data_IF_385988286170
#
_entry.id   IF_385988286170
#
_cell.length_a   1.000
_cell.length_b   1.000
_cell.length_c   1.000
_cell.angle_alpha   90.00
_cell.angle_beta   90.00
_cell.angle_gamma   90.00
#
_symmetry.space_group_name_H-M   'P 1'
#
loop_
_entity.id
_entity.type
_entity.pdbx_description
1 polymer ?
#
# COMPACT_ATOMS: atom_id res chain seq x y z
N UNK A 1 3.72 -15.76 21.16
CA UNK A 1 2.96 -15.08 20.87
C UNK A 1 3.66 -14.45 19.41
N UNK A 2 2.48 -14.24 18.09
CA UNK A 2 2.86 -13.81 17.14
C UNK A 2 4.51 -12.86 17.14
N UNK A 3 5.41 -13.54 16.69
CA UNK A 3 7.05 -12.78 16.25
C UNK A 3 6.87 -11.54 15.47
N UNK A 4 5.72 -11.52 14.93
CA UNK A 4 5.59 -10.49 13.49
C UNK A 4 5.15 -8.96 13.77
N UNK A 5 6.69 -8.07 14.47
CA UNK A 5 6.34 -6.60 13.90
C UNK A 5 5.46 -5.76 14.44
N UNK A 6 6.38 -5.55 16.00
CA UNK A 6 6.41 -3.82 16.52
C UNK A 6 7.35 -2.97 15.88
N UNK A 7 6.83 -1.69 15.24
CA UNK A 7 7.79 -0.70 14.71
C UNK A 7 8.21 0.39 15.90
N UNK A 8 9.65 -0.06 16.75
CA UNK A 8 9.80 0.91 17.74
C UNK A 8 11.07 1.54 17.16
N UNK A 9 10.74 2.95 16.81
CA UNK A 9 11.54 4.02 16.69
C UNK A 9 11.66 4.07 14.93
N UNK A 10 11.08 5.24 14.55
CA UNK A 10 11.81 5.69 13.29
C UNK A 10 12.95 6.95 13.59
N UNK A 11 13.86 6.88 12.97
CA UNK A 11 14.94 8.28 13.08
C UNK A 11 14.87 9.28 11.77
N UNK A 12 14.31 9.85 12.34
CA UNK A 12 14.22 11.38 10.94
C UNK A 12 15.35 12.03 11.53
N UNK A 13 16.80 12.06 10.40
CA UNK A 13 17.84 12.96 10.54
C UNK A 13 17.62 14.43 10.47
N UNK A 14 16.97 14.97 9.48
CA UNK A 14 16.15 16.01 8.78
C UNK A 14 14.67 16.53 8.53
N UNK A 15 14.63 17.36 8.69
CA UNK A 15 13.55 18.05 8.05
C UNK A 15 13.49 19.38 7.51
N UNK A 16 13.56 19.38 5.99
CA UNK A 16 13.23 20.98 5.35
C UNK A 16 11.95 20.33 4.97
N UNK A 17 10.76 20.62 5.47
CA UNK A 17 9.56 20.25 5.17
C UNK A 17 9.13 21.44 3.64
N UNK A 18 7.83 21.05 2.83
CA UNK A 18 7.71 21.64 1.76
C UNK A 18 5.80 21.24 2.12
N UNK A 19 5.00 21.93 1.90
CA UNK A 19 4.03 22.03 2.04
C UNK A 19 3.03 22.24 1.23
N UNK A 20 2.72 20.52 0.72
CA UNK A 20 1.86 20.13 -0.71
C UNK A 20 0.87 20.25 -0.69
N UNK A 21 0.21 21.72 -0.73
CA UNK A 21 -0.80 21.96 -0.72
C UNK A 21 -1.81 22.14 -2.37
N UNK A 22 -1.19 22.26 -3.24
CA UNK A 22 -1.58 23.06 -4.40
C UNK A 22 -0.80 22.86 -5.66
N UNK A 23 0.08 22.28 -5.64
CA UNK A 23 0.46 21.49 -7.19
C UNK A 23 -0.24 20.73 -7.77
N UNK A 24 -0.58 21.41 -8.82
CA UNK A 24 -1.17 20.24 -9.79
C UNK A 24 -0.05 19.77 -10.72
N UNK A 25 -0.10 17.99 -10.61
CA UNK A 25 1.21 17.33 -11.38
C UNK A 25 0.60 18.25 -13.01
N UNK A 26 1.87 18.76 -13.67
CA UNK A 26 1.97 19.02 -15.15
C UNK A 26 1.47 17.66 -15.60
N UNK A 27 0.50 17.58 -16.25
CA UNK A 27 0.30 16.15 -17.14
C UNK A 27 1.40 15.74 -17.32
N UNK A 28 1.81 14.53 -18.39
CA UNK A 28 2.49 13.48 -18.90
C UNK A 28 3.51 14.49 -19.88
N UNK A 29 4.61 14.82 -19.65
CA UNK A 29 5.48 14.93 -20.50
C UNK A 29 6.39 14.25 -20.96
N UNK A 30 6.56 13.91 -22.15
CA UNK A 30 7.17 12.83 -22.58
C UNK A 30 7.15 11.36 -21.82
N UNK A 31 6.09 10.56 -21.44
CA UNK A 31 6.10 9.28 -20.54
C UNK A 31 6.59 9.35 -18.79
N UNK A 32 7.14 10.58 -18.47
CA UNK A 32 7.28 11.06 -16.90
C UNK A 32 6.78 12.13 -16.55
N UNK A 33 6.08 11.34 -15.51
CA UNK A 33 5.34 11.64 -14.65
C UNK A 33 6.26 13.26 -13.93
N UNK A 34 6.40 14.49 -14.35
CA UNK A 34 7.45 15.41 -13.37
C UNK A 34 6.65 16.48 -12.95
N UNK A 35 7.26 16.69 -11.02
CA UNK A 35 6.84 18.05 -10.47
C UNK A 35 7.35 19.16 -10.65
N UNK A 36 7.29 20.31 -10.47
CA UNK A 36 8.08 21.60 -10.70
C UNK A 36 9.57 21.17 -10.18
N UNK A 37 10.54 21.63 -10.44
CA UNK A 37 11.78 21.82 -9.88
C UNK A 37 11.57 22.60 -9.11
N UNK A 38 12.61 22.04 -7.71
CA UNK A 38 12.92 22.80 -6.53
C UNK A 38 14.14 23.66 -7.12
N UNK A 39 13.44 25.23 -6.43
CA UNK A 39 14.43 26.39 -6.02
C UNK A 39 15.49 26.22 -4.95
N UNK A 40 15.92 24.72 -4.42
CA UNK A 40 16.53 24.61 -3.27
C UNK A 40 17.37 23.42 -4.02
N UNK A 41 18.74 23.74 -4.54
CA UNK A 41 19.81 23.51 -4.85
C UNK A 41 20.37 22.34 -3.84
N UNK A 42 20.63 20.82 -4.06
CA UNK A 42 21.19 20.17 -2.74
C UNK A 42 20.05 19.33 -2.30
N UNK A 43 18.99 19.71 -2.31
CA UNK A 43 17.55 19.28 -1.48
C UNK A 43 17.15 17.74 -2.55
N UNK A 44 17.48 16.99 -1.65
CA UNK A 44 16.78 15.37 -2.11
C UNK A 44 15.73 15.89 -1.18
N UNK A 45 14.59 16.03 -2.52
CA UNK A 45 13.00 16.13 -2.13
C UNK A 45 12.89 14.40 -1.86
N UNK A 46 12.76 14.14 -0.52
CA UNK A 46 12.06 13.11 0.27
C UNK A 46 10.80 13.49 0.15
N UNK A 47 9.47 13.37 -0.49
CA UNK A 47 8.41 13.38 0.02
C UNK A 47 7.45 12.87 1.12
N UNK A 48 8.75 13.52 1.96
CA UNK A 48 7.50 13.45 3.14
C UNK A 48 6.08 14.25 3.29
N UNK A 49 5.30 13.61 3.30
CA UNK A 49 3.74 13.84 2.64
C UNK A 49 3.48 15.09 3.95
N UNK A 50 4.10 16.35 3.82
CA UNK A 50 2.71 16.93 5.13
C UNK A 50 1.50 17.13 4.07
N UNK A 51 0.46 15.96 4.66
CA UNK A 51 -0.99 16.36 4.55
C UNK A 51 -0.59 17.39 5.82
N UNK A 52 -2.32 17.94 5.03
CA UNK A 52 -2.48 19.21 6.24
C UNK A 52 -2.25 17.56 7.76
N UNK A 53 -1.93 17.61 8.54
CA UNK A 53 -1.45 16.92 9.85
C UNK A 53 -2.84 17.07 10.73
N UNK A 54 -3.79 17.80 10.16
CA UNK A 54 -4.91 18.47 11.24
C UNK A 54 -5.79 18.44 10.39
N UNK A 55 -6.32 17.86 9.59
CA UNK A 55 -7.62 18.00 8.76
C UNK A 55 -8.69 17.33 10.02
N UNK A 56 -9.86 17.57 10.68
CA UNK A 56 -10.60 17.73 11.80
C UNK A 56 -11.69 16.79 11.04
N UNK A 57 -11.75 15.37 11.72
CA UNK A 57 -11.27 14.35 12.01
C UNK A 57 -9.72 13.92 12.24
N UNK A 58 -8.68 14.07 12.66
CA UNK A 58 -7.17 14.09 12.67
C UNK A 58 -6.82 12.38 11.61
N UNK A 59 -6.64 12.02 10.62
CA UNK A 59 -5.79 11.06 10.39
C UNK A 59 -4.42 11.11 10.27
N UNK A 60 -3.75 10.50 11.10
CA UNK A 60 -2.48 10.39 11.29
C UNK A 60 -2.20 9.26 10.32
N UNK A 61 -1.18 9.65 9.32
CA UNK A 61 -0.53 8.49 8.56
C UNK A 61 -0.15 7.44 8.95
N UNK A 62 0.56 7.48 9.68
CA UNK A 62 0.93 5.80 10.56
C UNK A 62 -0.01 5.26 10.72
N UNK A 63 -1.11 5.81 11.55
CA UNK A 63 -2.27 5.20 11.69
C UNK A 63 -3.11 4.36 10.56
N UNK A 64 -3.12 5.09 9.41
CA UNK A 64 -3.58 4.63 8.46
C UNK A 64 -2.74 3.49 7.73
N UNK A 65 -1.33 3.81 7.75
CA UNK A 65 -0.40 2.42 7.37
C UNK A 65 -0.81 1.36 8.24
N UNK A 66 -0.97 1.26 9.52
CA UNK A 66 -1.56 -0.22 10.75
C UNK A 66 -2.92 -0.52 10.40
N UNK A 67 -3.70 0.18 9.63
CA UNK A 67 -5.47 -0.07 8.86
C UNK A 67 -4.83 -1.46 8.51
N UNK A 68 -5.87 -2.27 8.33
CA UNK A 68 -6.02 -3.51 7.70
C UNK A 68 -6.21 -3.74 6.11
N UNK A 69 -5.94 -2.39 5.55
CA UNK A 69 -5.59 -2.45 4.49
C UNK A 69 -4.61 -2.49 3.66
N UNK A 70 -3.68 -2.40 4.10
CA UNK A 70 -2.36 -3.52 3.85
C UNK A 70 -2.39 -5.04 4.06
N UNK A 71 -1.40 -5.74 3.18
CA UNK A 71 -0.78 -7.04 3.89
C UNK A 71 -0.09 -6.59 5.21
N UNK A 72 0.12 -7.33 6.19
CA UNK A 72 1.03 -7.15 7.14
C UNK A 72 2.37 -7.60 6.89
N UNK A 73 3.36 -7.07 7.15
CA UNK A 73 4.75 -6.82 7.19
C UNK A 73 5.45 -8.52 6.71
N UNK A 74 5.19 -8.93 7.52
CA UNK A 74 5.21 -10.75 8.04
C UNK A 74 4.87 -11.45 6.81
N UNK A 75 4.38 -10.75 5.85
CA UNK A 75 3.58 -11.27 4.78
C UNK A 75 4.37 -10.72 3.42
N UNK A 76 4.04 -9.09 3.53
CA UNK A 76 4.59 -8.47 2.50
C UNK A 76 5.79 -8.71 2.07
N UNK A 77 7.16 -9.00 3.00
CA UNK A 77 8.28 -8.83 3.26
C UNK A 77 9.00 -9.91 2.19
N UNK A 78 7.85 -10.76 2.13
CA UNK A 78 8.15 -12.08 1.05
C UNK A 78 8.19 -11.66 -0.65
N UNK A 79 7.83 -10.74 -0.98
CA UNK A 79 7.32 -9.95 -2.12
C UNK A 79 9.07 -9.12 -2.64
N UNK A 80 9.78 -8.92 -1.50
CA UNK A 80 10.91 -7.97 -2.03
C UNK A 80 11.84 -8.18 -2.70
N UNK A 81 11.80 -9.71 -3.15
CA UNK A 81 12.86 -10.28 -4.29
C UNK A 81 11.64 -10.60 -5.42
N UNK A 82 10.51 -9.97 -5.53
CA UNK A 82 9.57 -10.99 -6.39
C UNK A 82 8.89 -12.00 -6.57
N UNK A 83 7.56 -12.10 -6.13
CA UNK A 83 7.12 -13.57 -6.24
C UNK A 83 5.72 -13.68 -6.48
N UNK A 84 5.13 -14.68 -7.39
CA UNK A 84 3.60 -14.70 -7.62
C UNK A 84 3.30 -14.72 -6.38
N UNK A 85 1.87 -13.74 -6.35
CA UNK A 85 1.28 -13.62 -4.90
C UNK A 85 -0.33 -14.66 -5.41
N UNK A 86 -0.35 -15.22 -6.14
CA UNK A 86 -1.61 -16.26 -6.49
C UNK A 86 -1.79 -17.50 -5.74
N UNK A 87 -0.24 -17.49 -4.67
CA UNK A 87 -0.66 -18.37 -4.21
C UNK A 87 -0.82 -17.99 -2.47
N UNK A 88 -0.70 -16.72 -2.38
CA UNK A 88 -1.39 -15.85 -1.03
C UNK A 88 -2.88 -16.15 -0.74
N UNK A 89 -3.75 -16.20 -1.66
CA UNK A 89 -5.67 -16.36 -1.58
C UNK A 89 -5.73 -18.20 -1.57
N UNK A 90 -5.99 -18.57 -0.63
CA UNK A 90 -6.13 -20.12 -0.24
C UNK A 90 -7.41 -20.32 -1.33
N UNK A 91 -8.00 -19.43 -1.96
CA UNK A 91 -8.99 -19.99 -2.75
C UNK A 91 -8.64 -19.86 -4.20
N UNK A 92 -8.57 -21.04 -4.94
CA UNK A 92 -8.28 -20.95 -6.22
C UNK A 92 -9.29 -19.74 -7.12
N UNK A 93 -10.63 -20.18 -6.81
CA UNK A 93 -11.36 -19.06 -8.09
C UNK A 93 -10.87 -17.38 -7.71
N UNK A 94 -10.51 -17.15 -6.43
CA UNK A 94 -9.98 -15.65 -6.06
C UNK A 94 -8.81 -15.30 -7.24
N UNK A 95 -7.62 -16.43 -7.71
CA UNK A 95 -6.52 -16.06 -7.96
C UNK A 95 -7.48 -16.03 -10.14
N UNK A 96 -8.62 -16.49 -10.24
CA UNK A 96 -8.82 -16.55 -11.14
C UNK A 96 -9.15 -15.28 -11.32
N UNK A 97 -10.15 -14.52 -10.08
CA UNK A 97 -10.74 -13.04 -10.03
C UNK A 97 -9.30 -12.34 -10.29
N UNK A 98 -8.67 -12.03 -9.39
CA UNK A 98 -7.53 -11.51 -9.75
C UNK A 98 -7.30 -11.29 -11.04
N UNK A 99 -6.62 -12.53 -11.67
CA UNK A 99 -6.16 -12.19 -13.34
C UNK A 99 -7.04 -11.61 -14.10
N UNK A 100 -8.03 -11.47 -13.98
CA UNK A 100 -9.10 -11.04 -14.94
C UNK A 100 -9.16 -9.69 -14.39
N UNK A 101 -9.01 -9.28 -12.67
CA UNK A 101 -8.96 -7.56 -12.98
C UNK A 101 -7.85 -7.31 -13.50
N UNK A 102 -6.66 -7.79 -13.61
CA UNK A 102 -5.54 -7.43 -14.28
C UNK A 102 -5.78 -7.16 -16.09
N UNK A 103 -5.99 -8.30 -16.40
CA UNK A 103 -6.34 -8.80 -17.61
C UNK A 103 -7.76 -7.78 -18.29
N UNK A 104 -8.60 -7.70 -17.57
CA UNK A 104 -9.50 -6.52 -17.74
C UNK A 104 -9.24 -5.12 -17.97
N UNK A 105 -8.38 -5.00 -16.63
CA UNK A 105 -7.48 -3.39 -16.79
C UNK A 105 -6.54 -3.07 -18.00
N UNK A 106 -5.46 -3.97 -18.48
CA UNK A 106 -4.84 -3.98 -19.31
C UNK A 106 -5.37 -4.11 -20.94
N UNK A 107 -6.48 -4.67 -21.12
CA UNK A 107 -7.35 -4.32 -22.51
C UNK A 107 -8.53 -3.10 -22.61
N UNK A 108 -8.52 -3.02 -21.15
CA UNK A 108 -9.45 -1.26 -21.16
C UNK A 108 -8.26 -0.24 -21.59
N UNK A 109 -6.95 -0.19 -20.93
CA UNK A 109 -6.40 0.87 -21.41
C UNK A 109 -6.06 0.65 -22.77
N UNK A 110 -6.05 0.00 -22.95
CA UNK A 110 -5.73 -0.31 -25.02
C UNK A 110 -6.76 -0.31 -25.81
N UNK A 111 -7.97 0.21 -24.83
CA UNK A 111 -9.10 0.75 -25.85
C UNK A 111 -9.30 -0.52 -26.28
N UNK A 112 -9.68 -1.38 -25.72
CA UNK A 112 -10.02 -2.84 -26.49
C UNK A 112 -9.69 -2.92 -28.18
N UNK A 113 -8.23 -2.20 -28.71
CA UNK A 113 -7.75 -2.49 -29.83
C UNK A 113 -7.62 -3.68 -30.22
N UNK A 114 -8.41 -3.87 -31.90
CA UNK A 114 -8.58 -5.26 -32.71
C UNK A 114 -10.01 -5.80 -31.94
N UNK A 115 -10.84 -4.67 -31.38
CA UNK A 115 -12.33 -5.65 -31.31
C UNK A 115 -12.86 -5.50 -32.62
N UNK A 116 -13.56 -6.56 -32.90
CA UNK A 116 -14.48 -7.07 -34.24
C UNK A 116 -16.00 -7.28 -33.96
N UNK A 117 -17.03 -6.71 -34.68
CA UNK A 117 -18.33 -7.18 -34.62
C UNK A 117 -18.80 -7.74 -36.16
N UNK A 118 -19.63 -8.11 -35.86
CA UNK A 118 -20.37 -8.78 -37.25
C UNK A 118 -21.38 -7.23 -37.85
N UNK A 119 -22.09 -7.96 -38.87
CA UNK A 119 -22.53 -6.67 -39.08
C UNK A 119 -23.90 -6.04 -38.36
N UNK A 120 -24.42 -7.26 -37.77
CA UNK A 120 -25.34 -6.73 -36.68
C UNK A 120 -25.31 -6.08 -35.55
N UNK A 121 -23.62 -6.16 -35.19
CA UNK A 121 -22.55 -5.56 -33.61
C UNK A 121 -22.49 -6.49 -33.47
N UNK A 122 -22.96 -7.50 -33.09
CA UNK A 122 -22.79 -8.77 -32.43
C UNK A 122 -20.88 -9.01 -32.07
N UNK A 123 -20.21 -9.15 -30.86
CA UNK A 123 -19.11 -9.27 -30.70
C UNK A 123 -18.36 -10.92 -31.35
N UNK A 124 -17.34 -10.35 -32.09
CA UNK A 124 -16.63 -11.81 -33.29
C UNK A 124 -15.77 -12.08 -32.47
N UNK A 125 -15.40 -11.95 -31.38
CA UNK A 125 -13.76 -12.12 -30.96
C UNK A 125 -13.68 -11.73 -29.48
N UNK A 126 -12.21 -11.80 -28.43
CA UNK A 126 -12.52 -12.21 -27.37
C UNK A 126 -12.08 -10.47 -26.86
N UNK A 127 -11.73 -9.60 -27.60
CA UNK A 127 -11.57 -8.21 -27.82
C UNK A 127 -12.78 -7.37 -27.47
N UNK A 128 -14.12 -7.61 -28.52
CA UNK A 128 -15.39 -7.32 -28.34
C UNK A 128 -15.89 -8.14 -27.34
N UNK A 129 -16.11 -9.02 -27.04
CA UNK A 129 -17.09 -9.26 -26.34
C UNK A 129 -16.54 -9.01 -24.73
N UNK A 130 -15.07 -8.60 -24.62
CA UNK A 130 -14.80 -7.75 -23.16
C UNK A 130 -15.36 -6.03 -23.44
N UNK A 131 -15.08 -5.64 -24.32
CA UNK A 131 -15.47 -4.12 -24.77
C UNK A 131 -16.91 -4.09 -24.27
N UNK A 132 -18.01 -5.42 -24.93
CA UNK A 132 -19.40 -4.87 -24.62
C UNK A 132 -19.64 -5.05 -23.13
N UNK A 133 -18.45 -5.56 -22.49
CA UNK A 133 -19.08 -5.74 -20.56
C UNK A 133 -18.88 -4.21 -20.03
N UNK A 134 -17.82 -3.42 -21.03
CA UNK A 134 -17.99 -1.68 -20.06
C UNK A 134 -18.42 -1.05 -20.85
N UNK A 135 -19.23 -1.02 -21.93
CA UNK A 135 -20.51 -0.56 -22.51
C UNK A 135 -21.27 0.26 -21.48
N UNK A 136 -21.75 1.40 -21.55
CA UNK A 136 -22.04 1.97 -20.41
C UNK A 136 -21.49 1.97 -19.27
N UNK A 137 -20.94 1.36 -18.45
CA UNK A 137 -20.85 1.00 -16.86
C UNK A 137 -19.30 1.31 -16.79
N UNK A 138 -18.48 1.77 -15.36
CA UNK A 138 -17.12 2.44 -15.21
C UNK A 138 -16.37 1.22 -15.13
N UNK A 139 -15.28 1.44 -15.23
CA UNK A 139 -14.34 0.23 -15.49
C UNK A 139 -13.95 -0.75 -14.12
N UNK A 140 -14.34 0.39 -12.92
CA UNK A 140 -13.94 -0.30 -11.35
C UNK A 140 -15.54 -1.27 -11.27
N UNK A 141 -16.68 -0.71 -11.68
CA UNK A 141 -17.91 -1.14 -11.97
C UNK A 141 -17.95 -2.51 -12.35
N UNK A 142 -16.99 -2.97 -13.20
CA UNK A 142 -17.31 -4.08 -14.19
C UNK A 142 -16.36 -4.95 -13.72
N UNK A 143 -15.08 -4.62 -13.30
CA UNK A 143 -13.68 -5.35 -12.17
C UNK A 143 -14.56 -5.81 -11.16
N UNK A 144 -15.29 -5.02 -10.81
CA UNK A 144 -15.41 -5.17 -9.28
C UNK A 144 -17.08 -6.70 -9.29
N UNK A 145 -17.64 -6.15 -9.82
CA UNK A 145 -18.59 -7.32 -10.53
C UNK A 145 -18.20 -8.46 -10.66
N UNK A 146 -17.05 -8.96 -10.82
CA UNK A 146 -16.65 -10.07 -10.77
C UNK A 146 -16.19 -11.03 -9.35
N UNK A 147 -15.84 -10.28 -8.51
CA UNK A 147 -15.55 -9.95 -7.18
C UNK A 147 -16.88 -9.91 -6.49
N UNK A 148 -17.53 -9.19 -6.89
CA UNK A 148 -19.19 -9.74 -6.23
C UNK A 148 -20.12 -10.73 -6.80
N UNK A 149 -19.90 -10.87 -8.27
CA UNK A 149 -20.47 -12.54 -8.45
C UNK A 149 -20.01 -13.74 -7.98
N UNK A 150 -18.50 -13.89 -7.87
CA UNK A 150 -17.89 -14.66 -6.90
C UNK A 150 -18.47 -15.21 -5.59
N UNK A 151 -18.72 -13.40 -4.71
CA UNK A 151 -19.46 -13.92 -3.21
C UNK A 151 -20.82 -14.36 -3.19
N UNK A 152 -21.50 -14.06 -4.75
CA UNK A 152 -22.75 -14.75 -4.26
C UNK A 152 -22.56 -16.10 -4.48
N UNK A 153 -21.59 -16.59 -5.65
CA UNK A 153 -21.69 -18.22 -5.66
C UNK A 153 -20.98 -19.02 -4.50
N UNK A 154 -20.32 -17.87 -3.56
CA UNK A 154 -19.82 -18.66 -2.50
C UNK A 154 -19.98 -17.66 -1.00
N UNK A 155 -21.69 -17.87 -1.09
CA UNK A 155 -21.65 -16.64 0.74
C UNK A 155 -21.33 -17.45 1.57
N UNK A 156 -21.29 -19.06 1.63
CA UNK A 156 -21.42 -19.58 2.69
C UNK A 156 -19.23 -19.47 3.63
N UNK A 157 -18.43 -18.89 2.77
CA UNK A 157 -16.99 -18.81 2.41
C UNK A 157 -16.63 -17.01 2.60
N UNK A 158 -18.03 -16.57 3.28
CA UNK A 158 -17.67 -15.11 3.09
C UNK A 158 -16.89 -14.41 4.25
N UNK A 159 -16.49 -15.13 5.56
CA UNK A 159 -16.15 -14.50 6.97
C UNK A 159 -14.75 -15.20 6.68
N UNK A 160 -13.83 -15.93 5.31
CA UNK A 160 -12.45 -16.47 5.06
C UNK A 160 -11.58 -15.28 4.95
N UNK A 161 -10.28 -15.18 5.56
CA UNK A 161 -8.98 -14.66 5.93
C UNK A 161 -9.12 -14.13 3.89
N UNK A 162 -9.76 -15.29 3.32
CA UNK A 162 -9.05 -14.97 1.71
C UNK A 162 -9.67 -13.63 0.86
N UNK A 163 -10.81 -13.40 1.67
CA UNK A 163 -12.05 -12.15 1.30
C UNK A 163 -11.03 -10.81 1.85
N UNK A 164 -10.15 -11.18 2.66
CA UNK A 164 -9.77 -9.88 2.99
C UNK A 164 -8.50 -9.84 2.76
N UNK A 165 -7.78 -10.82 2.59
CA UNK A 165 -5.98 -10.88 1.65
C UNK A 165 -6.67 -10.51 0.13
N UNK A 166 -7.42 -10.73 -0.29
CA UNK A 166 -8.17 -10.68 -1.63
C UNK A 166 -7.97 -8.85 -1.57
N UNK A 167 -8.66 -8.06 -0.85
CA UNK A 167 -8.94 -7.05 -1.18
C UNK A 167 -7.73 -6.41 -0.65
N UNK A 168 -6.44 -6.60 0.28
CA UNK A 168 -5.52 -6.22 0.70
C UNK A 168 -4.63 -6.64 -0.33
N UNK A 169 -4.64 -7.21 -1.58
CA UNK A 169 -3.89 -7.07 -2.71
C UNK A 169 -4.38 -5.96 -3.63
N UNK A 170 -5.68 -6.37 -3.76
CA UNK A 170 -6.37 -5.41 -4.67
C UNK A 170 -5.57 -3.72 -4.64
N UNK A 171 -5.78 -3.31 -3.06
CA UNK A 171 -5.78 -2.30 -2.41
C UNK A 171 -3.93 -1.79 -2.54
N UNK A 172 -2.76 -2.87 -2.31
CA UNK A 172 -1.57 -2.63 -3.07
C UNK A 172 -1.15 -2.82 -4.57
N UNK A 173 -2.18 -3.06 -5.23
CA UNK A 173 -1.94 -3.39 -6.94
C UNK A 173 -2.79 -2.32 -6.92
N UNK A 174 -3.12 -1.00 -6.33
CA UNK A 174 -4.04 -0.17 -7.11
C UNK A 174 -3.84 0.47 -8.24
N UNK A 175 -2.42 0.41 -8.60
CA UNK A 175 -2.13 1.43 -10.23
C UNK A 175 -2.07 -0.02 -10.99
N UNK A 176 -2.89 -1.18 -10.95
CA UNK A 176 -2.64 -2.19 -12.11
C UNK A 176 -4.37 -2.50 -11.93
N UNK A 177 -5.62 -2.20 -11.27
CA UNK A 177 -6.48 -2.53 -11.25
C UNK A 177 -7.70 -1.42 -11.04
N UNK A 178 -8.31 -1.45 -11.33
CA UNK A 178 -9.62 -0.38 -11.34
C UNK A 178 -10.55 -1.33 -10.40
N UNK A 179 -10.69 -0.58 -9.04
CA UNK A 179 -11.57 -1.04 -8.47
C UNK A 179 -12.20 -0.16 -7.01
N UNK A 180 -13.25 -0.59 -6.41
CA UNK A 180 -13.79 0.49 -5.72
C UNK A 180 -12.53 0.41 -4.38
N UNK A 181 -12.00 -0.96 -4.15
CA UNK A 181 -11.27 -1.36 -3.13
C UNK A 181 -9.56 -0.88 -3.46
N UNK A 182 -9.56 -0.23 -5.02
CA UNK A 182 -7.77 0.82 -5.17
C UNK A 182 -7.84 2.10 -4.54
N UNK A 183 -6.85 2.52 -4.58
CA UNK A 183 -6.70 4.08 -4.23
C UNK A 183 -7.16 4.72 -5.21
N UNK A 184 -7.95 5.89 -5.66
CA UNK A 184 -8.39 6.47 -6.10
C UNK A 184 -8.79 5.46 -7.21
N UNK A 185 -9.40 4.31 -7.03
CA UNK A 185 -10.15 3.35 -8.12
C UNK A 185 -8.90 2.79 -8.98
N UNK A 186 -7.44 3.02 -8.89
CA UNK A 186 -6.73 2.98 -10.08
C UNK A 186 -6.75 3.87 -11.11
N UNK A 187 -7.15 5.05 -10.99
CA UNK A 187 -7.30 6.43 -11.89
C UNK A 187 -5.52 6.69 -12.08
N UNK A 188 -4.95 7.12 -10.96
CA UNK A 188 -3.84 7.10 -10.71
C UNK A 188 -2.99 6.70 -9.73
N UNK A 189 -1.28 7.18 -10.06
CA UNK A 189 0.05 6.38 -9.51
C UNK A 189 -0.61 6.73 -7.23
N UNK A 190 -1.16 7.04 -7.14
CA UNK A 190 -1.21 7.94 -6.03
C UNK A 190 -1.02 7.25 -4.58
N UNK A 191 -1.02 5.54 -4.95
CA UNK A 191 -0.79 4.65 -3.75
C UNK A 191 0.40 4.52 -3.30
N UNK A 192 1.50 5.15 -4.46
CA UNK A 192 2.99 5.07 -4.33
C UNK A 192 3.27 5.54 -3.50
N UNK A 193 2.50 7.37 -3.37
CA UNK A 193 2.70 8.26 -2.35
C UNK A 193 1.71 7.75 -0.72
N UNK A 194 0.52 7.29 -0.79
CA UNK A 194 -0.34 7.17 0.34
C UNK A 194 0.21 6.22 1.43
N UNK A 195 0.76 4.86 0.44
CA UNK A 195 1.02 3.55 1.22
C UNK A 195 2.51 3.76 1.99
N UNK A 196 2.48 2.59 2.84
CA UNK A 196 4.07 2.32 3.31
C UNK A 196 4.75 1.88 2.62
N UNK A 197 4.08 0.37 1.78
CA UNK A 197 4.56 -0.07 0.42
C UNK A 197 3.31 -0.74 -0.17
N UNK A 198 3.96 -1.18 -1.69
CA UNK A 198 2.71 -1.26 -2.85
C UNK A 198 3.65 -2.38 -3.54
N UNK A 199 2.94 -2.90 -3.94
CA UNK A 199 3.02 -3.45 -5.26
C UNK A 199 3.31 -3.32 -6.69
N UNK A 200 4.66 -3.46 -6.84
CA UNK A 200 4.85 -3.19 -8.34
C UNK A 200 4.88 -4.17 -9.38
N UNK A 201 4.08 -4.32 -10.29
CA UNK A 201 3.72 -5.76 -11.04
C UNK A 201 4.81 -6.09 -12.16
N UNK A 202 5.36 -6.91 -11.69
CA UNK A 202 6.74 -7.90 -12.88
C UNK A 202 5.47 -8.24 -13.78
N UNK A 203 4.82 -9.26 -13.36
CA UNK A 203 3.96 -10.16 -15.31
C UNK A 203 3.71 -8.97 -16.25
N UNK A 204 3.72 -10.03 -17.23
CA UNK A 204 3.35 -9.04 -18.25
C UNK A 204 2.84 -10.29 -19.21
N UNK A 205 1.64 -9.74 -19.57
CA UNK A 205 0.20 -10.63 -19.87
C UNK A 205 0.77 -11.19 -21.45
N UNK A 206 0.05 -12.10 -21.34
CA UNK A 206 0.49 -13.06 -22.90
C UNK A 206 -0.68 -12.23 -23.97
N UNK A 207 -0.68 -12.50 -24.95
CA UNK A 207 -1.50 -12.10 -26.17
C UNK A 207 -2.22 -13.48 -26.75
N UNK A 208 -3.27 -13.51 -26.58
CA UNK A 208 -4.16 -15.15 -26.87
C UNK A 208 -5.21 -14.65 -28.15
N UNK A 209 -5.23 -13.74 -28.72
CA UNK A 209 -5.40 -12.86 -30.25
C UNK A 209 -5.50 -11.62 -30.22
N UNK A 210 -5.16 -11.27 -31.53
CA UNK A 210 -5.06 -10.03 -32.17
C UNK A 210 -6.34 -8.96 -31.73
N UNK A 211 -5.35 -8.03 -30.67
CA UNK A 211 -5.76 -7.09 -29.83
C UNK A 211 -6.43 -7.99 -28.75
N UNK A 212 -6.16 -9.30 -28.26
CA UNK A 212 -6.70 -8.92 -26.67
C UNK A 212 -5.73 -10.02 -25.92
N UNK A 213 -5.27 -9.23 -24.54
CA UNK A 213 -4.36 -10.38 -23.96
C UNK A 213 -4.95 -11.26 -22.62
N UNK A 214 -3.86 -11.54 -22.10
CA UNK A 214 -4.65 -12.17 -20.54
C UNK A 214 -3.32 -12.70 -19.98
N UNK A 215 -3.18 -12.61 -18.20
CA UNK A 215 -2.67 -12.96 -17.34
C UNK A 215 -2.50 -14.21 -17.11
N UNK A 216 -1.41 -14.41 -16.89
CA UNK A 216 -1.31 -16.16 -16.43
C UNK A 216 -0.93 -16.33 -14.77
N UNK A 217 -0.42 -15.32 -14.33
CA UNK A 217 0.45 -14.94 -13.03
C UNK A 217 0.39 -13.75 -12.92
N UNK A 218 1.02 -13.64 -11.59
CA UNK A 218 0.54 -11.90 -10.59
C UNK A 218 1.75 -12.07 -10.17
N UNK A 219 3.62 -12.16 -10.89
CA UNK A 219 4.46 -11.93 -10.08
C UNK A 219 4.81 -10.09 -9.56
N UNK A 220 4.83 -10.07 -8.68
CA UNK A 220 5.00 -9.13 -7.70
C UNK A 220 6.31 -8.56 -7.28
N UNK A 221 6.72 -7.02 -7.23
CA UNK A 221 7.94 -6.71 -6.77
C UNK A 221 7.46 -6.37 -5.52
N UNK A 222 7.88 -6.33 -4.25
CA UNK A 222 7.19 -4.88 -3.26
C UNK A 222 8.20 -3.58 -2.77
N UNK A 223 7.55 -2.75 -3.43
CA UNK A 223 7.94 -1.53 -2.94
C UNK A 223 7.43 -0.02 -2.24
N UNK A 224 8.59 0.79 -2.07
CA UNK A 224 8.23 1.66 -1.03
C UNK A 224 8.80 2.83 -2.14
N UNK A 225 8.13 4.26 -1.60
CA UNK A 225 8.69 5.71 -1.81
C UNK A 225 8.76 6.16 -0.41
N UNK A 226 9.06 5.27 0.67
CA UNK A 226 9.60 5.41 2.14
C UNK A 226 10.82 4.05 2.68
N UNK A 227 10.72 3.49 2.53
CA UNK A 227 11.75 2.20 2.99
C UNK A 227 12.50 1.66 1.67
N UNK A 228 13.35 1.40 1.75
CA UNK A 228 14.85 0.55 1.57
C UNK A 228 14.56 -0.75 1.91
N UNK A 229 13.83 -2.01 1.30
CA UNK A 229 13.98 -3.15 1.52
C UNK A 229 15.47 -4.21 0.85
N UNK A 230 15.69 -4.61 2.23
CA UNK A 230 17.34 -4.62 1.72
C UNK A 230 16.68 -6.52 1.17
N UNK A 231 17.07 -6.44 -0.52
CA UNK A 231 17.49 -7.53 -1.34
C UNK A 231 16.31 -7.11 -2.75
N UNK A 232 16.25 -5.73 -2.87
CA UNK A 232 15.98 -4.94 -3.76
C UNK A 232 16.71 -4.40 -5.08
N UNK A 233 16.22 -4.16 -6.13
CA UNK A 233 17.49 -3.61 -7.21
C UNK A 233 18.48 -2.89 -6.50
N UNK A 234 19.66 -2.62 -6.77
CA UNK A 234 20.79 -1.97 -6.20
C UNK A 234 21.12 -0.68 -7.17
N UNK A 235 21.51 0.64 -6.39
CA UNK A 235 22.26 1.06 -5.27
C UNK A 235 20.53 1.13 -4.37
N UNK A 236 20.39 0.68 -3.01
CA UNK A 236 19.68 1.33 -2.13
C UNK A 236 19.65 2.50 -2.04
N UNK A 237 18.40 3.25 -2.06
CA UNK A 237 18.76 4.70 -2.13
C UNK A 237 18.18 4.70 -0.11
N UNK A 238 18.57 4.74 0.50
CA UNK A 238 17.84 4.81 2.50
C UNK A 238 17.81 5.95 3.10
N UNK A 239 16.74 6.65 3.36
CA UNK A 239 16.59 7.39 4.28
C UNK A 239 16.16 7.09 5.83
N UNK A 240 15.78 5.99 6.56
CA UNK A 240 15.44 5.53 7.06
C UNK A 240 15.81 3.90 7.50
N UNK A 241 16.44 3.84 8.87
CA UNK A 241 17.04 2.11 9.94
C UNK A 241 15.59 1.41 10.46
N UNK A 242 16.14 0.43 9.77
CA UNK A 242 15.31 -0.80 9.91
C UNK A 242 15.36 -0.91 11.71
N UNK A 243 14.39 -0.92 12.80
CA UNK A 243 15.03 -1.09 13.92
C UNK A 243 14.68 -2.20 14.19
N UNK A 244 14.94 -3.52 14.73
CA UNK A 244 14.69 -4.83 15.07
C UNK A 244 13.98 -4.60 16.49
N UNK A 245 12.94 -5.52 16.52
CA UNK A 245 12.18 -5.73 17.77
C UNK A 245 13.52 -5.82 18.86
N UNK A 246 13.75 -5.35 19.75
CA UNK A 246 14.10 -4.96 20.81
C UNK A 246 13.45 -4.85 21.86
N UNK A 247 13.57 -6.83 22.57
CA UNK A 247 12.61 -6.58 23.60
C UNK A 247 13.40 -6.21 24.95
N UNK A 248 14.65 -5.44 24.32
CA UNK A 248 15.46 -4.57 25.44
C UNK A 248 14.93 -2.86 25.22
N UNK A 249 14.97 -2.18 26.29
CA UNK A 249 14.80 -0.71 26.01
C UNK A 249 16.21 -0.26 25.37
N UNK A 250 16.17 0.96 24.52
CA UNK A 250 17.09 1.53 24.22
C UNK A 250 18.12 2.06 24.82
N UNK A 251 19.28 1.47 24.45
CA UNK A 251 20.42 2.01 25.51
C UNK A 251 21.37 2.95 25.47
N UNK A 252 21.02 3.48 24.85
CA UNK A 252 21.73 4.37 24.22
C UNK A 252 20.72 5.54 23.96
N UNK A 253 21.11 6.89 24.53
CA UNK A 253 20.27 8.10 24.49
C UNK A 253 20.93 9.18 23.34
N UNK A 254 20.12 9.30 22.37
CA UNK A 254 20.82 9.64 21.02
C UNK A 254 20.42 10.88 20.48
N UNK A 255 19.26 12.19 21.27
CA UNK A 255 18.80 13.20 20.87
C UNK A 255 18.15 13.56 19.66
N UNK A 256 17.19 11.68 19.07
CA UNK A 256 16.47 11.66 18.10
C UNK A 256 15.34 11.72 18.54
N UNK A 257 14.41 11.97 17.37
CA UNK A 257 12.74 11.29 17.19
C UNK A 257 12.44 10.02 17.34
N UNK A 258 11.90 9.59 18.08
CA UNK A 258 11.24 7.94 17.61
C UNK A 258 10.00 8.07 18.23
N UNK A 259 9.82 7.07 17.07
CA UNK A 259 7.80 6.66 16.75
C UNK A 259 7.70 5.41 17.34
N UNK A 260 7.07 5.26 18.88
CA UNK A 260 6.32 4.35 19.26
C UNK A 260 5.08 3.78 18.87
N UNK A 261 4.78 2.78 17.97
CA UNK A 261 3.29 2.38 17.90
C UNK A 261 2.93 1.10 19.03
N UNK A 262 2.18 1.56 19.52
CA UNK A 262 1.63 0.77 21.38
C UNK A 262 0.08 0.62 21.11
N UNK A 263 -0.18 -0.13 21.79
CA UNK A 263 -1.56 -0.56 22.24
C UNK A 263 -1.87 -1.12 23.49
N UNK A 264 -3.19 -1.14 24.70
CA UNK A 264 -3.47 -1.43 25.92
C UNK A 264 -3.63 -2.41 25.47
N UNK A 265 -4.78 -3.39 25.33
CA UNK A 265 -4.79 -4.23 24.90
C UNK A 265 -4.97 -4.72 23.17
N UNK A 266 -5.36 -6.21 23.19
CA UNK A 266 -5.10 -6.89 21.82
C UNK A 266 -6.14 -6.43 21.19
N UNK A 267 -7.75 -6.50 21.39
CA UNK A 267 -8.31 -5.69 20.93
C UNK A 267 -8.51 -3.93 21.10
N UNK A 268 -7.37 -3.43 21.44
CA UNK A 268 -7.50 -2.08 21.64
C UNK A 268 -7.03 -1.12 20.27
N UNK A 269 -7.52 -0.30 19.50
CA UNK A 269 -6.78 0.48 18.57
C UNK A 269 -5.42 0.51 18.43
N UNK A 270 -4.17 0.44 17.68
CA UNK A 270 -3.21 1.18 17.65
C UNK A 270 -3.13 2.55 17.46
N UNK A 271 -2.18 2.87 18.72
CA UNK A 271 -1.37 4.61 18.65
C UNK A 271 -0.26 4.75 18.67
N UNK A 272 -0.29 6.09 17.98
CA UNK A 272 1.47 5.69 17.86
C UNK A 272 1.32 7.23 18.26
N UNK A 273 2.68 7.04 18.92
CA UNK A 273 3.30 8.40 19.80
C UNK A 273 4.46 9.21 19.20
N UNK A 274 5.14 10.38 19.00
CA UNK A 274 6.29 10.88 18.70
C UNK A 274 6.80 11.31 20.19
N UNK A 275 8.10 10.77 20.48
CA UNK A 275 8.83 11.28 21.40
C UNK A 275 10.27 11.84 20.65
N UNK A 276 11.01 12.96 21.62
CA UNK A 276 12.24 13.35 21.63
C UNK A 276 13.35 12.32 22.27
N UNK A 277 14.05 11.35 21.84
CA UNK A 277 15.00 10.76 22.95
C UNK A 277 15.87 11.69 23.32
N UNK A 278 16.07 12.59 24.14
CA UNK A 278 16.77 13.39 24.67
C UNK A 278 16.63 13.63 26.50
N UNK A 279 15.38 13.63 27.10
CA UNK A 279 14.69 13.62 28.48
C UNK A 279 15.04 12.25 28.87
N UNK A 280 16.01 12.45 30.02
CA UNK A 280 16.37 11.38 30.64
C UNK A 280 15.09 11.89 32.20
N UNK A 281 14.27 11.84 32.05
CA UNK A 281 13.38 12.18 32.81
C UNK A 281 12.20 11.49 32.43
N UNK A 282 11.18 10.72 33.66
CA UNK A 282 10.35 9.77 33.24
C UNK A 282 8.95 11.04 32.62
N UNK A 283 8.39 10.40 31.43
CA UNK A 283 7.51 11.32 31.09
C UNK A 283 6.24 10.31 30.30
N UNK A 284 5.18 10.59 30.86
CA UNK A 284 3.86 9.98 30.57
C UNK A 284 3.67 10.59 28.90
N UNK A 285 4.13 10.03 27.85
CA UNK A 285 4.31 10.04 26.49
C UNK A 285 2.37 9.90 25.70
N UNK A 286 1.68 8.78 26.40
CA UNK A 286 0.36 8.80 26.01
C UNK A 286 -0.51 8.03 27.26
N UNK A 287 -1.77 8.32 27.03
CA UNK A 287 -2.57 7.64 28.41
C UNK A 287 -3.63 7.11 27.43
N UNK A 288 -4.07 5.67 27.35
CA UNK A 288 -5.18 5.30 26.68
C UNK A 288 -6.03 3.97 27.62
N UNK A 289 -7.19 4.89 28.39
CA UNK A 289 -8.12 3.64 29.59
C UNK A 289 -7.31 3.71 30.63
N UNK A 290 -6.63 2.73 30.96
CA UNK A 290 -5.88 2.45 32.28
C UNK A 290 -4.21 2.22 31.92
N UNK A 291 -4.07 2.15 30.47
CA UNK A 291 -2.46 1.96 30.17
C UNK A 291 -2.03 3.39 30.03
N UNK A 292 -0.67 3.56 30.36
CA UNK A 292 0.07 4.47 30.24
C UNK A 292 1.30 4.35 29.42
N UNK A 293 1.88 4.92 28.50
CA UNK A 293 3.15 4.65 27.63
C UNK A 293 4.01 5.62 28.45
N UNK A 294 5.22 5.94 29.00
CA UNK A 294 5.89 6.04 29.40
C UNK A 294 7.78 5.92 29.13
N UNK A 295 8.35 7.11 29.07
CA UNK A 295 10.02 6.87 29.64
C UNK A 295 9.98 6.42 30.76
N UNK A 296 11.33 5.93 30.89
CA UNK A 296 11.86 5.61 32.19
C UNK A 296 12.60 6.74 32.86
N UNK A 297 13.19 6.75 33.93
CA UNK A 297 14.12 7.81 35.10
C UNK A 297 15.35 7.93 34.61
N UNK A 298 16.01 6.66 34.05
CA UNK A 298 17.37 6.98 32.76
C UNK A 298 17.19 6.56 31.56
N UNK A 299 15.57 7.67 31.02
CA UNK A 299 15.57 8.10 30.05
C UNK A 299 16.06 6.86 29.04
N UNK A 300 16.57 5.69 29.06
CA UNK A 300 17.02 4.52 28.04
C UNK A 300 15.71 3.80 27.85
N UNK A 301 14.76 3.21 28.92
CA UNK A 301 13.47 2.83 28.60
C UNK A 301 12.60 3.15 28.55
N UNK A 302 11.40 2.56 27.34
CA UNK A 302 10.15 3.09 27.18
C UNK A 302 9.34 1.60 27.61
N UNK A 303 7.94 1.84 28.57
CA UNK A 303 7.42 0.83 28.96
C UNK A 303 5.81 1.79 28.87
N UNK A 304 5.08 0.26 28.91
CA UNK A 304 3.63 0.47 29.14
C UNK A 304 3.09 0.19 30.23
N UNK A 305 2.39 0.97 31.16
CA UNK A 305 2.01 0.55 32.53
C UNK A 305 0.71 0.35 32.70
N UNK A 306 0.03 -0.29 34.02
CA UNK A 306 -1.58 -0.74 33.72
C UNK A 306 -2.07 0.09 35.03
#
# INVERSE_FOLDING_TARGET
MPEDTVFTGIEIKYPKAILFGNIKCWGNINGIYSYPPSNIENASLVPLLSMPIETNPNLRIFQYWFTESFLPWSIAKKYIQGNDILGLLDVKELNIVLLNYLTYRYNYDRKFQGAKYDEKGNPTNKAAELRQKFEGQKPEDVNDGLFENWKLDNYKSLNDNAVKRFKQIIYMLSNYVYSKYAINKGYNDDVKLFSPYYFELVSTPNKIEDGYWEFKDCQVLLNSSYFNFSGGPTPPKNYWKEVYASEKPFNQVDNKYYFVVWRGNENNDWRIVKFKHFEQKEKILDKYDKYELKTSHFGGDLFIYL
#
